data_IF_066292735758
#
_entry.id   IF_066292735758
#
_cell.length_a   1.000
_cell.length_b   1.000
_cell.length_c   1.000
_cell.angle_alpha   90.00
_cell.angle_beta   90.00
_cell.angle_gamma   90.00
#
_symmetry.space_group_name_H-M   'P 1'
#
loop_
_entity.id
_entity.type
_entity.pdbx_description
1 polymer ?
#
# COMPACT_ATOMS: atom_id res chain seq x y z
N UNK A 1 -22.27 -6.61 3.46
CA UNK A 1 -21.99 -5.08 3.56
C UNK A 1 -20.33 -5.14 1.88
N UNK A 2 -20.73 -4.56 1.32
CA UNK A 2 -19.93 -3.95 0.45
C UNK A 2 -19.16 -3.41 0.54
N UNK A 3 -17.65 -3.10 1.07
CA UNK A 3 -16.71 -2.50 1.07
C UNK A 3 -16.44 -2.44 -0.14
N UNK A 4 -17.06 -1.15 -1.00
CA UNK A 4 -16.34 -0.90 -2.28
C UNK A 4 -15.42 0.20 -1.94
N UNK A 5 -13.91 -0.03 -1.90
CA UNK A 5 -12.90 0.90 -1.76
C UNK A 5 -13.09 1.50 -2.97
N UNK A 6 -13.18 3.24 -3.28
CA UNK A 6 -13.35 3.60 -4.29
C UNK A 6 -12.34 4.30 -4.43
N UNK A 7 -11.92 4.73 -5.88
CA UNK A 7 -10.68 5.83 -6.00
C UNK A 7 -11.29 7.23 -5.60
N UNK A 8 -10.04 7.84 -5.19
CA UNK A 8 -9.85 8.77 -4.51
C UNK A 8 -10.08 8.54 -3.03
N UNK A 9 -10.58 7.33 -2.43
CA UNK A 9 -10.68 7.07 -1.35
C UNK A 9 -9.59 7.39 -0.35
N UNK A 10 -9.35 7.19 0.65
CA UNK A 10 -7.62 6.88 1.21
C UNK A 10 -7.97 5.60 2.38
N UNK A 11 -6.65 5.15 2.13
CA UNK A 11 -6.38 3.74 2.49
C UNK A 11 -5.45 4.32 3.82
N UNK A 12 -5.14 3.39 4.89
CA UNK A 12 -4.05 3.57 6.02
C UNK A 12 -3.67 2.29 5.90
N UNK A 13 -1.66 2.51 5.80
CA UNK A 13 -1.08 0.59 6.45
C UNK A 13 -0.91 1.12 7.19
N UNK A 14 -0.73 0.12 7.80
CA UNK A 14 0.25 0.27 9.22
C UNK A 14 1.16 -1.21 9.85
N UNK A 15 2.11 -0.53 10.36
CA UNK A 15 3.95 -1.30 10.24
C UNK A 15 4.67 -1.22 10.78
N UNK A 16 5.96 -1.97 11.03
CA UNK A 16 7.04 -1.87 11.36
C UNK A 16 8.05 -1.35 10.15
N UNK A 17 7.80 -1.71 9.02
CA UNK A 17 8.89 -1.71 8.05
C UNK A 17 9.91 0.01 8.20
N UNK A 18 10.76 -0.30 6.79
CA UNK A 18 11.35 0.92 7.15
C UNK A 18 11.13 2.57 7.28
N UNK A 19 11.64 3.06 6.99
CA UNK A 19 11.29 4.30 7.30
C UNK A 19 11.65 5.14 5.83
N UNK A 20 12.33 4.47 5.03
CA UNK A 20 12.54 4.84 3.85
C UNK A 20 13.84 3.63 3.33
N UNK A 21 13.79 3.64 1.62
CA UNK A 21 14.90 2.75 0.91
C UNK A 21 16.34 2.85 1.25
N UNK A 22 16.72 3.61 1.85
CA UNK A 22 17.43 3.62 2.60
C UNK A 22 18.43 3.15 3.71
N UNK A 23 17.18 2.81 4.77
CA UNK A 23 17.12 2.47 6.03
C UNK A 23 17.94 0.93 6.18
N UNK A 24 18.79 0.38 6.96
CA UNK A 24 18.98 -0.65 6.74
C UNK A 24 18.52 -1.64 8.07
N UNK A 25 17.33 -1.07 8.71
CA UNK A 25 16.63 -1.74 10.18
C UNK A 25 15.37 -1.36 9.89
N UNK A 26 14.34 -2.24 10.80
CA UNK A 26 13.59 -1.51 10.44
C UNK A 26 12.57 -1.44 11.78
N UNK A 27 11.65 -0.32 11.78
CA UNK A 27 11.37 0.29 12.94
C UNK A 27 10.87 -0.05 14.48
N UNK A 28 11.74 -0.01 15.67
CA UNK A 28 11.35 -0.38 16.75
C UNK A 28 9.81 0.43 17.26
N UNK A 29 9.23 1.04 16.68
CA UNK A 29 7.79 2.03 16.52
C UNK A 29 7.05 1.54 15.39
N UNK A 30 5.82 0.93 15.69
CA UNK A 30 4.12 0.85 14.84
C UNK A 30 4.24 1.94 14.33
N UNK A 31 4.31 2.46 12.86
CA UNK A 31 3.91 3.26 12.39
C UNK A 31 2.63 2.93 11.70
N UNK A 32 2.40 4.40 10.67
CA UNK A 32 1.17 4.41 9.99
C UNK A 32 1.01 5.58 8.92
N UNK A 33 0.64 5.11 7.45
CA UNK A 33 0.65 5.93 6.50
C UNK A 33 -0.92 5.94 6.03
N UNK A 34 -0.97 7.10 5.59
CA UNK A 34 -2.75 7.46 5.12
C UNK A 34 -2.34 8.01 3.75
N UNK A 35 -2.70 7.16 2.37
CA UNK A 35 -2.12 7.15 1.17
C UNK A 35 -3.97 6.95 0.68
N UNK A 36 -3.96 7.58 -0.93
CA UNK A 36 -4.97 7.75 -1.71
C UNK A 36 -5.21 6.26 -2.53
N UNK A 37 -6.05 5.89 -2.54
CA UNK A 37 -6.55 4.72 -3.59
C UNK A 37 -6.92 5.36 -4.93
N UNK A 38 -5.44 4.63 -5.45
CA UNK A 38 -5.84 5.02 -7.16
C UNK A 38 -6.33 4.26 -8.15
N UNK A 39 -6.71 4.65 -9.43
CA UNK A 39 -7.18 4.38 -10.51
C UNK A 39 -6.00 3.20 -10.87
N UNK A 40 -6.59 1.84 -10.81
CA UNK A 40 -6.02 0.88 -11.93
C UNK A 40 -5.58 0.52 -12.72
N UNK A 41 -6.00 1.76 -13.73
CA UNK A 41 -5.55 1.53 -15.42
C UNK A 41 -4.40 2.92 -15.42
N UNK A 42 -3.86 3.43 -14.36
CA UNK A 42 -2.58 4.15 -14.55
C UNK A 42 -1.38 3.56 -14.48
N UNK A 43 -0.73 4.08 -15.03
CA UNK A 43 0.70 3.49 -15.60
C UNK A 43 1.62 2.76 -13.90
N UNK A 44 1.29 4.06 -13.06
CA UNK A 44 2.20 3.76 -12.14
C UNK A 44 1.26 2.11 -11.07
N UNK A 45 0.28 2.18 -11.60
CA UNK A 45 -0.53 0.43 -11.28
C UNK A 45 0.01 -0.57 -12.07
N UNK A 46 0.38 -0.29 -13.01
CA UNK A 46 0.21 -1.22 -14.68
C UNK A 46 1.17 -2.99 -13.91
N UNK A 47 0.64 -3.70 -13.96
CA UNK A 47 0.93 -5.27 -13.67
C UNK A 47 2.40 -5.74 -14.22
N UNK A 48 2.52 -5.23 -15.50
CA UNK A 48 3.99 -5.20 -16.37
C UNK A 48 5.01 -5.24 -15.46
N UNK A 49 5.00 -3.79 -14.49
CA UNK A 49 6.19 -3.20 -13.78
C UNK A 49 5.73 -4.40 -12.26
N UNK A 50 4.45 -5.46 -12.23
CA UNK A 50 4.36 -6.03 -10.74
C UNK A 50 3.91 -7.42 -11.43
N UNK A 51 5.03 -8.44 -12.02
CA UNK A 51 4.87 -8.92 -12.82
C UNK A 51 3.96 -10.33 -12.75
N UNK A 52 3.07 -10.21 -11.73
CA UNK A 52 2.22 -11.57 -11.36
C UNK A 52 1.04 -11.59 -10.66
N UNK A 53 0.23 -9.81 -11.34
CA UNK A 53 -1.20 -9.78 -10.49
C UNK A 53 -2.15 -9.92 -11.64
N UNK A 54 -2.99 -10.57 -11.52
CA UNK A 54 -4.85 -10.51 -12.13
C UNK A 54 -5.06 -9.64 -11.89
N UNK A 55 -5.36 -8.05 -12.70
CA UNK A 55 -5.68 -7.08 -12.41
C UNK A 55 -6.75 -6.50 -11.70
N UNK A 56 -7.98 -8.24 -11.55
CA UNK A 56 -8.93 -7.65 -11.10
C UNK A 56 -9.16 -7.84 -9.98
N UNK A 57 -8.17 -8.26 -8.81
CA UNK A 57 -7.89 -8.75 -7.22
C UNK A 57 -7.04 -7.58 -6.72
N UNK A 58 -6.60 -6.56 -7.32
CA UNK A 58 -5.53 -5.60 -6.83
C UNK A 58 -6.04 -4.29 -6.70
N UNK A 59 -5.62 -3.60 -5.02
CA UNK A 59 -5.78 -2.39 -5.29
C UNK A 59 -4.32 -1.87 -5.08
N UNK A 60 -4.68 -0.53 -5.74
CA UNK A 60 -3.33 0.30 -6.01
C UNK A 60 -3.58 1.36 -5.42
N UNK A 61 -2.68 1.70 -4.41
CA UNK A 61 -2.61 2.96 -3.81
C UNK A 61 -1.14 3.64 -3.18
N UNK A 62 -0.95 4.92 -3.41
CA UNK A 62 0.19 5.79 -2.91
C UNK A 62 -0.07 6.62 -3.89
N UNK A 63 1.18 7.30 -3.21
CA UNK A 63 1.27 8.87 -3.44
C UNK A 63 2.30 9.22 -5.11
N UNK A 64 1.67 9.70 -6.03
CA UNK A 64 2.52 9.47 -7.33
C UNK A 64 4.03 10.28 -7.26
N UNK A 65 4.19 11.10 -6.33
CA UNK A 65 5.20 12.14 -6.38
C UNK A 65 6.62 10.61 -5.67
N UNK A 66 6.01 9.66 -4.99
CA UNK A 66 6.51 9.13 -4.48
C UNK A 66 7.19 9.19 -2.74
N UNK A 67 6.79 10.66 -2.93
CA UNK A 67 7.56 10.91 -1.19
C UNK A 67 6.99 10.09 0.16
N UNK A 68 5.77 9.24 0.12
CA UNK A 68 4.99 8.59 1.20
C UNK A 68 4.44 7.45 0.52
N UNK A 69 5.46 6.22 0.62
CA UNK A 69 5.24 4.77 0.22
C UNK A 69 5.56 3.84 1.47
N UNK A 70 4.77 2.90 1.28
CA UNK A 70 5.41 1.38 2.16
C UNK A 70 6.63 1.03 2.06
N UNK A 71 7.61 0.74 2.65
CA UNK A 71 8.72 0.43 2.22
C UNK A 71 9.00 -1.18 3.09
N UNK A 72 10.08 -1.57 2.91
CA UNK A 72 10.56 -3.08 3.16
C UNK A 72 10.18 -3.10 4.28
N UNK A 73 9.72 -4.21 5.08
CA UNK A 73 9.19 -4.93 6.35
C UNK A 73 7.32 -5.02 6.24
N UNK A 74 6.93 -3.96 5.63
CA UNK A 74 5.36 -4.10 5.64
C UNK A 74 4.60 -4.78 4.78
N UNK A 75 5.49 -5.73 4.10
CA UNK A 75 4.45 -6.83 3.31
C UNK A 75 3.76 -8.07 4.43
N UNK A 76 2.79 -8.02 3.75
CA UNK A 76 1.21 -8.73 4.76
C UNK A 76 0.61 -8.08 5.72
N UNK A 77 1.26 -6.48 5.49
CA UNK A 77 0.37 -5.62 6.91
C UNK A 77 -0.91 -5.40 5.83
N UNK A 78 -2.00 -4.91 6.84
CA UNK A 78 -3.20 -4.23 6.53
C UNK A 78 -3.17 -2.98 6.03
N UNK A 79 -3.75 -3.07 4.92
CA UNK A 79 -4.43 -1.98 4.54
C UNK A 79 -5.97 -1.81 4.55
N UNK A 80 -6.17 -0.55 5.86
CA UNK A 80 -7.27 -0.22 6.20
C UNK A 80 -7.82 1.08 5.57
N UNK A 81 -9.06 1.02 5.70
CA UNK A 81 -10.35 1.79 5.44
C UNK A 81 -10.88 2.44 6.79
N UNK A 82 -11.08 3.49 7.12
CA UNK A 82 -12.13 4.03 8.20
C UNK A 82 -13.29 4.12 7.99
N UNK A 83 -14.59 4.00 7.93
CA UNK A 83 -16.34 4.12 7.23
C UNK A 83 -16.63 4.17 8.69
N UNK A 84 -18.23 4.99 8.42
CA UNK A 84 -18.41 5.44 10.02
C UNK A 84 -18.14 5.14 11.02
N UNK A 85 -16.91 5.59 11.53
CA UNK A 85 -16.12 5.44 12.86
C UNK A 85 -15.59 3.64 12.71
N UNK A 86 -15.64 3.15 12.08
CA UNK A 86 -15.14 1.31 12.08
C UNK A 86 -14.29 1.48 11.26
N UNK A 87 -13.08 1.05 11.10
CA UNK A 87 -11.93 0.22 10.46
C UNK A 87 -12.55 -0.76 9.67
N UNK A 88 -11.92 -1.04 8.59
CA UNK A 88 -12.18 -2.30 7.91
C UNK A 88 -10.73 -1.99 7.00
N UNK A 89 -10.30 -3.32 7.15
CA UNK A 89 -9.54 -4.40 6.48
C UNK A 89 -9.62 -4.45 4.98
N UNK A 90 -9.05 -3.56 3.96
CA UNK A 90 -9.34 -3.66 2.39
C UNK A 90 -8.54 -4.73 1.57
N UNK A 91 -7.59 -4.76 2.20
CA UNK A 91 -6.41 -5.37 1.37
C UNK A 91 -4.97 -5.87 2.05
N UNK A 92 -4.26 -6.54 1.72
CA UNK A 92 -3.00 -6.79 2.40
C UNK A 92 -1.78 -6.28 1.53
N UNK A 93 -1.33 -5.56 2.18
CA UNK A 93 0.40 -5.02 1.53
C UNK A 93 1.11 -5.73 1.03
N UNK A 94 1.33 -5.74 -0.57
CA UNK A 94 2.25 -6.37 -0.77
C UNK A 94 3.31 -5.86 -1.58
N UNK A 95 4.57 -5.54 -0.92
CA UNK A 95 5.72 -4.81 -1.59
C UNK A 95 6.44 -5.90 -2.42
N UNK A 96 6.85 -5.82 -3.92
CA UNK A 96 7.86 -6.36 -4.31
C UNK A 96 8.86 -6.00 -4.33
N UNK A 97 9.84 -6.77 -3.36
CA UNK A 97 11.32 -6.26 -3.69
C UNK A 97 12.45 -6.07 -5.06
N UNK A 98 12.30 -5.25 -5.26
CA UNK A 98 13.49 -4.71 -6.56
C UNK A 98 14.74 -4.42 -5.19
N UNK A 99 15.36 -5.55 -5.13
CA UNK A 99 16.74 -5.18 -4.74
C UNK A 99 17.51 -5.11 -6.05
N UNK A 100 17.00 -3.30 -6.07
CA UNK A 100 18.67 -3.14 -7.45
C UNK A 100 19.79 -3.60 -7.13
N UNK A 101 20.04 -4.48 -8.09
CA UNK A 101 21.51 -4.77 -8.32
C UNK A 101 22.15 -4.01 -9.02
#
# INVERSE_FOLDING_TARGET
YNIISNIGDYGTIVGWGMHNEIDTEISNYMMQVTIPILDPTLDACNPLILPRKNSTMTICAGVLSGDIDACQGNSGGPLAQKFKNRWYNIGLVYLIEYKLL
#
